data_IF_239332364590
#
_entry.id   IF_239332364590
#
_cell.length_a   1.000
_cell.length_b   1.000
_cell.length_c   1.000
_cell.angle_alpha   90.00
_cell.angle_beta   90.00
_cell.angle_gamma   90.00
#
_symmetry.space_group_name_H-M   'P 1'
#
loop_
_entity.id
_entity.type
_entity.pdbx_description
1 polymer ?
#
# COMPACT_ATOMS: atom_id res chain seq x y z
N UNK A 1 6.11 -5.09 9.71
CA UNK A 1 6.57 -4.21 9.24
C UNK A 1 4.99 -3.11 8.86
N UNK A 2 4.94 -2.15 8.80
CA UNK A 2 3.69 -1.47 8.60
C UNK A 2 4.44 -0.27 7.60
N UNK A 3 3.76 0.43 6.58
CA UNK A 3 4.87 1.71 6.18
C UNK A 3 3.68 2.83 6.29
N UNK A 4 4.09 3.96 7.44
CA UNK A 4 3.18 5.03 7.27
C UNK A 4 3.94 6.20 6.20
N UNK A 5 3.01 6.98 5.24
CA UNK A 5 3.99 7.91 4.54
C UNK A 5 5.50 8.09 4.35
N UNK A 6 6.13 6.45 3.92
CA UNK A 6 7.61 6.54 4.03
C UNK A 6 8.26 5.86 5.05
N UNK A 7 7.80 5.65 6.75
CA UNK A 7 8.70 5.34 7.77
C UNK A 7 7.74 4.64 8.18
N UNK A 8 8.97 3.18 7.97
CA UNK A 8 8.70 1.94 8.76
C UNK A 8 8.43 1.65 9.89
N UNK A 9 6.87 1.41 10.60
CA UNK A 9 7.17 1.02 11.72
C UNK A 9 6.60 -0.28 12.05
N UNK A 10 6.81 -0.56 13.53
CA UNK A 10 6.51 -2.13 14.02
C UNK A 10 4.95 -2.19 14.14
N UNK A 11 4.19 -0.68 14.44
CA UNK A 11 2.69 -1.44 14.90
C UNK A 11 2.33 0.41 14.32
N UNK A 12 1.19 0.03 14.00
CA UNK A 12 0.24 1.65 13.62
C UNK A 12 0.46 2.70 14.67
N UNK A 13 0.22 2.50 16.08
CA UNK A 13 0.87 3.22 16.84
C UNK A 13 2.02 3.71 16.96
N UNK A 14 2.75 3.47 16.58
CA UNK A 14 4.39 4.29 16.52
C UNK A 14 4.77 5.20 15.18
N UNK A 15 3.10 5.02 14.69
CA UNK A 15 3.52 5.78 13.48
C UNK A 15 3.42 7.43 13.30
N UNK A 16 3.67 7.73 12.57
CA UNK A 16 2.72 10.01 12.34
C UNK A 16 1.70 10.13 13.56
N UNK A 17 1.47 11.09 14.32
CA UNK A 17 0.25 10.76 14.79
C UNK A 17 -1.16 11.61 14.04
N UNK A 18 -0.25 12.42 12.84
CA UNK A 18 -1.02 13.05 11.78
C UNK A 18 -1.94 11.85 10.90
N UNK A 19 -0.90 10.93 10.76
CA UNK A 19 -1.49 9.64 9.80
C UNK A 19 -3.07 9.15 10.60
N UNK A 20 -2.38 8.71 11.78
CA UNK A 20 -3.30 7.88 12.73
C UNK A 20 -4.45 8.49 12.89
N UNK A 21 -4.42 9.91 13.16
CA UNK A 21 -5.62 10.56 13.09
C UNK A 21 -6.74 11.00 11.76
N UNK A 22 -5.78 10.87 10.82
CA UNK A 22 -6.44 10.99 10.02
C UNK A 22 -7.19 9.65 8.91
N UNK A 23 -6.44 8.51 9.39
CA UNK A 23 -6.44 7.12 9.76
C UNK A 23 -8.30 7.16 10.34
N UNK A 24 -8.20 7.51 11.03
CA UNK A 24 -9.49 6.95 12.15
C UNK A 24 -10.94 8.12 12.16
N UNK A 25 -10.35 10.02 11.59
CA UNK A 25 -11.64 10.59 11.42
C UNK A 25 -11.55 11.30 10.06
N UNK A 26 -10.43 10.89 8.93
CA UNK A 26 -10.39 11.70 7.48
C UNK A 26 -10.77 10.52 6.71
N UNK A 27 -11.49 11.11 5.64
CA UNK A 27 -11.81 10.16 4.54
C UNK A 27 -10.50 9.14 3.56
N UNK A 28 -10.60 7.83 3.49
CA UNK A 28 -9.45 7.15 3.14
C UNK A 28 -9.95 6.26 1.52
N UNK A 29 -9.14 6.42 0.12
CA UNK A 29 -9.31 5.33 -0.28
C UNK A 29 -8.33 4.55 -0.50
N UNK A 30 -8.93 3.30 -0.78
CA UNK A 30 -7.90 1.63 -0.84
C UNK A 30 -8.09 1.51 -2.11
N UNK A 31 -6.59 0.66 -2.38
CA UNK A 31 -6.40 0.34 -3.52
C UNK A 31 -5.50 -1.42 -3.05
N UNK A 32 -6.07 -2.35 -3.48
CA UNK A 32 -5.93 -3.85 -2.73
C UNK A 32 -4.80 -4.49 -4.37
N UNK A 33 -3.48 -4.76 -4.18
CA UNK A 33 -2.69 -5.09 -4.94
C UNK A 33 -2.50 -6.19 -4.36
N UNK A 34 -1.66 -6.92 -5.75
CA UNK A 34 -0.97 -8.87 -5.34
C UNK A 34 0.39 -8.44 -6.08
N UNK A 35 1.27 -8.89 -4.65
CA UNK A 35 2.95 -9.09 -5.32
C UNK A 35 2.93 -10.81 -5.75
N UNK A 36 4.04 -11.06 -6.26
CA UNK A 36 4.62 -12.62 -6.95
C UNK A 36 6.00 -12.73 -6.87
N UNK A 37 6.73 -13.00 -6.70
CA UNK A 37 8.15 -13.29 -6.59
C UNK A 37 8.58 -11.56 -6.71
N UNK A 38 8.64 -11.00 -5.64
CA UNK A 38 8.79 -9.54 -5.36
C UNK A 38 8.70 -8.68 -6.67
N UNK A 39 7.63 -8.78 -7.76
CA UNK A 39 6.87 -7.81 -8.47
C UNK A 39 5.53 -8.07 -8.16
N UNK A 40 4.96 -6.18 -8.27
CA UNK A 40 3.51 -6.34 -8.02
C UNK A 40 3.24 -6.29 -9.22
N UNK A 41 1.74 -7.22 -9.07
CA UNK A 41 0.70 -7.57 -10.79
C UNK A 41 0.25 -6.31 -11.16
N UNK A 42 0.01 -6.17 -12.34
CA UNK A 42 -0.32 -5.32 -13.30
C UNK A 42 -0.11 -3.63 -12.37
N UNK A 43 0.81 -3.52 -12.34
CA UNK A 43 1.33 -2.02 -11.28
C UNK A 43 0.47 -0.99 -11.71
N UNK A 44 1.51 -0.62 -13.27
CA UNK A 44 0.82 0.27 -13.80
C UNK A 44 -0.87 0.77 -14.53
N UNK A 45 -1.82 -0.27 -14.41
CA UNK A 45 -3.59 -0.02 -14.00
C UNK A 45 -3.92 -0.14 -12.82
N UNK A 46 -2.67 -0.79 -11.73
CA UNK A 46 -3.69 0.03 -10.45
C UNK A 46 -2.93 1.58 -9.90
N UNK A 47 -1.73 1.58 -10.44
CA UNK A 47 -1.01 3.70 -10.65
C UNK A 47 -1.99 4.16 -11.10
N UNK A 48 -2.77 4.02 -12.44
CA UNK A 48 -3.52 4.77 -12.84
C UNK A 48 -5.33 4.61 -12.53
N UNK A 49 -5.62 3.36 -11.93
CA UNK A 49 -6.37 3.72 -10.76
C UNK A 49 -6.71 4.37 -9.67
N UNK A 50 -5.47 4.38 -8.91
CA UNK A 50 -4.99 5.20 -7.87
C UNK A 50 -5.62 6.60 -8.10
N UNK A 51 -4.24 7.00 -8.68
CA UNK A 51 -4.59 8.77 -9.77
C UNK A 51 -5.73 8.75 -10.00
N UNK A 52 -6.14 7.95 -10.66
CA UNK A 52 -8.28 8.56 -11.02
C UNK A 52 -8.54 8.65 -9.91
N UNK A 53 -9.00 7.58 -8.89
CA UNK A 53 -9.52 7.80 -7.66
C UNK A 53 -8.84 9.00 -6.61
N UNK A 54 -7.82 9.25 -6.69
CA UNK A 54 -7.52 10.10 -5.78
C UNK A 54 -7.66 11.55 -6.37
N UNK A 55 -7.71 12.01 -7.71
CA UNK A 55 -8.43 12.83 -8.49
C UNK A 55 -9.96 12.91 -8.32
N UNK A 56 -10.59 12.10 -8.48
CA UNK A 56 -11.92 11.98 -8.31
C UNK A 56 -12.95 12.25 -7.31
N UNK A 57 -11.94 12.10 -6.19
CA UNK A 57 -12.55 12.69 -4.53
C UNK A 57 -11.62 13.85 -4.23
N UNK A 58 -11.06 14.92 -5.18
CA UNK A 58 -10.51 15.89 -5.07
C UNK A 58 -9.45 15.92 -4.02
N UNK A 59 -8.68 14.95 -3.74
CA UNK A 59 -7.15 14.74 -2.88
C UNK A 59 -6.19 16.01 -3.30
N UNK A 60 -5.28 16.58 -2.60
CA UNK A 60 -4.25 17.36 -3.31
C UNK A 60 -2.83 16.37 -3.42
N UNK A 61 -2.94 16.25 -4.31
CA UNK A 61 -2.00 15.00 -4.98
C UNK A 61 -0.80 15.84 -5.01
N UNK A 62 0.64 15.31 -4.25
CA UNK A 62 1.89 15.79 -3.64
C UNK A 62 2.47 14.64 -5.39
N UNK A 63 3.18 15.76 -6.09
CA UNK A 63 3.95 15.63 -7.03
C UNK A 63 5.02 14.55 -7.40
N UNK A 64 5.48 14.34 -6.14
CA UNK A 64 6.27 13.46 -5.64
C UNK A 64 5.38 11.43 -5.58
N UNK A 65 4.27 11.31 -5.65
CA UNK A 65 3.45 10.29 -5.99
C UNK A 65 3.57 9.56 -7.77
N UNK A 66 4.93 9.70 -7.89
CA UNK A 66 5.47 9.24 -8.83
C UNK A 66 4.77 7.89 -9.08
N UNK A 67 4.83 7.23 -10.29
CA UNK A 67 5.04 5.60 -10.65
C UNK A 67 5.76 4.82 -9.93
N UNK A 68 7.20 5.40 -10.07
CA UNK A 68 8.27 4.30 -9.57
C UNK A 68 8.51 4.92 -8.03
N UNK A 69 8.13 6.26 -7.34
CA UNK A 69 7.99 6.17 -5.77
C UNK A 69 7.22 5.39 -5.09
N UNK A 70 5.60 5.55 -5.86
CA UNK A 70 4.68 4.51 -5.21
C UNK A 70 5.44 2.95 -5.39
N UNK A 71 5.66 2.22 -6.18
CA UNK A 71 6.19 1.44 -6.16
C UNK A 71 7.67 0.42 -5.11
N UNK A 72 8.49 2.03 -5.53
CA UNK A 72 9.51 1.76 -4.14
C UNK A 72 9.31 1.89 -2.86
N UNK A 73 7.68 2.50 -2.43
CA UNK A 73 7.89 2.47 -0.94
C UNK A 73 6.84 0.76 -0.83
N UNK A 74 6.00 0.39 -1.76
CA UNK A 74 5.38 -0.93 -1.66
C UNK A 74 6.55 -2.06 -1.74
N UNK A 75 7.71 -2.07 -2.28
CA UNK A 75 8.94 -2.73 -2.44
C UNK A 75 9.46 -2.77 -1.25
N UNK A 76 9.69 -1.56 -0.75
CA UNK A 76 10.41 -1.41 0.36
C UNK A 76 9.68 -1.85 1.58
N UNK A 77 8.74 -1.85 1.73
CA UNK A 77 7.69 -2.34 2.49
C UNK A 77 7.45 -4.10 2.52
N UNK A 78 7.50 -4.77 1.21
CA UNK A 78 7.39 -6.36 0.79
C UNK A 78 8.76 -6.75 1.36
N UNK A 79 10.06 -5.82 1.35
CA UNK A 79 11.63 -6.47 1.78
C UNK A 79 11.56 -6.28 2.94
N UNK A 80 11.02 -5.89 4.12
CA UNK A 80 11.02 -5.20 5.40
C UNK A 80 10.44 -6.26 6.14
N UNK A 81 9.25 -7.00 5.58
CA UNK A 81 7.98 -7.94 5.81
C UNK A 81 9.07 -8.97 6.12
N UNK A 82 10.03 -9.42 5.16
CA UNK A 82 11.03 -10.72 5.31
C UNK A 82 10.35 -12.21 5.10
N UNK A 83 8.86 -12.30 4.39
CA UNK A 83 8.22 -13.45 4.31
C UNK A 83 8.94 -14.28 3.58
N UNK A 84 9.39 -15.69 3.57
CA UNK A 84 9.25 -16.89 2.75
C UNK A 84 8.34 -17.29 2.04
N UNK A 85 7.30 -16.39 1.97
CA UNK A 85 6.54 -16.51 1.09
C UNK A 85 6.41 -15.56 -0.37
N UNK A 86 6.29 -16.66 -1.56
CA UNK A 86 6.22 -16.23 -3.01
C UNK A 86 5.08 -14.78 -2.86
N UNK A 87 4.01 -14.80 -2.48
CA UNK A 87 2.78 -14.25 -2.95
C UNK A 87 2.68 -13.40 -1.58
N UNK A 88 2.01 -11.91 -2.05
CA UNK A 88 1.48 -11.04 -1.48
C UNK A 88 0.66 -10.37 -1.27
N UNK A 89 -0.82 -9.81 -0.43
CA UNK A 89 -2.07 -9.13 -0.29
C UNK A 89 -1.23 -8.02 -0.01
N UNK A 90 -1.19 -7.07 -0.58
CA UNK A 90 -0.93 -5.69 -0.13
C UNK A 90 -2.33 -4.39 -0.06
N UNK A 91 -2.35 -4.00 1.08
CA UNK A 91 -3.37 -2.95 1.22
C UNK A 91 -2.92 -1.82 1.49
N UNK A 92 -3.23 -0.95 -0.05
CA UNK A 92 -2.52 0.61 0.06
C UNK A 92 -3.60 1.96 0.25
N UNK A 93 -3.58 2.45 1.15
CA UNK A 93 -4.84 3.23 1.69
C UNK A 93 -3.58 4.65 1.84
N UNK A 94 -4.88 5.14 1.24
CA UNK A 94 -4.43 7.38 1.04
C UNK A 94 -5.59 7.55 1.99
N UNK A 95 -5.00 8.49 2.72
CA UNK A 95 -5.80 8.92 3.70
C UNK A 95 -5.62 10.98 3.61
N UNK A 96 -6.86 11.59 3.62
CA UNK A 96 -7.30 12.80 3.07
C UNK A 96 -6.82 13.78 4.15
N UNK A 97 -5.73 14.37 3.97
CA UNK A 97 -5.57 15.81 5.01
C UNK A 97 -5.93 17.36 4.00
N UNK A 98 -5.97 18.01 5.31
CA UNK A 98 -6.36 19.72 4.34
C UNK A 98 -5.65 20.05 3.76
N UNK A 99 -4.26 19.83 3.77
CA UNK A 99 -3.26 20.01 3.00
C UNK A 99 -2.23 19.24 2.27
N UNK A 100 -2.13 18.11 2.07
CA UNK A 100 -1.35 17.20 2.09
C UNK A 100 -2.31 15.60 1.95
N UNK A 101 -1.74 14.70 1.10
CA UNK A 101 -2.36 13.13 0.96
C UNK A 101 -1.47 12.21 1.80
N UNK A 102 -1.70 11.50 3.02
CA UNK A 102 -0.78 10.68 3.52
C UNK A 102 -1.53 9.13 2.83
N UNK A 103 -0.53 8.18 3.26
CA UNK A 103 -0.62 6.76 2.92
C UNK A 103 -0.09 5.81 3.63
N UNK A 104 -0.50 4.49 3.58
CA UNK A 104 -0.43 3.77 4.52
C UNK A 104 -0.23 2.61 3.59
N UNK A 105 0.71 1.55 3.79
CA UNK A 105 1.29 0.56 3.28
C UNK A 105 0.74 -0.73 4.26
N UNK A 106 0.54 -1.87 3.81
CA UNK A 106 0.01 -2.87 4.87
C UNK A 106 0.28 -4.27 4.14
N UNK A 107 0.70 -5.03 4.58
CA UNK A 107 0.95 -6.12 3.49
C UNK A 107 0.92 -7.54 4.40
N UNK A 108 0.32 -8.46 3.42
CA UNK A 108 -0.06 -9.41 4.22
C UNK A 108 0.01 -10.36 3.22
N UNK A 109 0.65 -11.69 4.06
CA UNK A 109 0.94 -13.25 3.14
C UNK A 109 -0.19 -13.98 2.66
N UNK A 110 0.19 -14.14 1.22
CA UNK A 110 -0.92 -14.66 0.15
C UNK A 110 -0.84 -15.94 0.20
N UNK A 111 -2.11 -17.13 0.28
CA UNK A 111 -1.52 -18.27 -0.49
C UNK A 111 -1.33 -18.19 -1.99
N UNK A 112 -0.66 -18.91 -2.77
CA UNK A 112 -0.51 -19.13 -4.15
C UNK A 112 -2.07 -19.56 -4.10
N UNK A 113 -2.20 -19.51 -5.80
CA UNK A 113 -3.39 -20.01 -6.50
C UNK A 113 -3.34 -21.14 -6.84
N UNK A 114 -2.13 -21.77 -6.83
CA UNK A 114 -1.94 -23.06 -7.49
C UNK A 114 -1.92 -24.34 -6.46
N UNK A 115 -2.25 -24.02 -4.97
CA UNK A 115 -2.35 -25.14 -4.22
C UNK A 115 -3.98 -25.85 -4.86
N UNK A 116 -3.13 -26.69 -5.28
CA UNK A 116 -4.17 -28.13 -6.12
C UNK A 116 -4.77 -28.39 -4.37
N UNK A 117 -5.81 -28.58 -4.65
CA UNK A 117 -6.62 -29.27 -3.41
C UNK A 117 -6.41 -31.42 -3.18
N UNK A 118 -5.65 -31.44 -4.86
CA UNK A 118 -5.41 -32.85 -4.81
C UNK A 118 -3.84 -33.17 -6.02
N UNK A 119 -2.61 -33.49 -4.68
CA UNK A 119 -1.36 -34.03 -4.79
C UNK A 119 -1.28 -34.75 -3.51
N UNK A 120 -2.09 -36.38 -3.46
CA UNK A 120 -1.22 -37.19 -2.55
C UNK A 120 -1.38 -37.01 -1.11
#
# INVERSE_FOLDING_TARGET
>A
MINCNGNLVSSLSKGDEAVINGLFNGFSIEEKLRSSKGNVLLWETHYFRIIAALRRHRFRIPMEFTMEYLKNEIQKTIEQNNSSFEEHLIHFKFIKSDKSVFFIIMVEEATSFFKNPETT
#
